data_IF_020601268351
#
_entry.id   IF_020601268351
#
_cell.length_a   1.000
_cell.length_b   1.000
_cell.length_c   1.000
_cell.angle_alpha   90.00
_cell.angle_beta   90.00
_cell.angle_gamma   90.00
#
_symmetry.space_group_name_H-M   'P 1'
#
loop_
_entity.id
_entity.type
_entity.pdbx_description
1 polymer ?
#
# COMPACT_ATOMS: atom_id res chain seq x y z
N UNK A 1 -27.98 -7.65 -21.10
CA UNK A 1 -27.51 -6.57 -21.87
C UNK A 1 -26.62 -5.51 -21.13
N UNK A 2 -25.36 -6.31 -21.76
CA UNK A 2 -24.00 -5.60 -20.98
C UNK A 2 -23.85 -4.49 -21.38
N UNK A 3 -24.16 -3.61 -20.10
CA UNK A 3 -23.56 -1.81 -19.38
C UNK A 3 -22.10 -1.75 -19.43
N UNK A 4 -21.43 -1.57 -20.98
CA UNK A 4 -20.26 -1.47 -20.81
C UNK A 4 -19.68 -0.21 -20.17
N UNK A 5 -20.55 0.96 -19.86
CA UNK A 5 -19.82 2.19 -19.45
C UNK A 5 -21.34 2.13 -18.86
N UNK A 6 -21.09 1.91 -17.04
CA UNK A 6 -22.16 2.58 -16.23
C UNK A 6 -22.15 3.64 -15.53
N UNK A 7 -21.47 4.77 -16.13
CA UNK A 7 -22.19 5.83 -16.50
C UNK A 7 -22.40 6.86 -17.43
N UNK A 8 -23.51 7.69 -17.51
CA UNK A 8 -24.29 8.60 -18.33
C UNK A 8 -23.03 9.71 -18.87
N UNK A 9 -22.85 9.69 -20.28
CA UNK A 9 -21.95 10.56 -20.98
C UNK A 9 -22.09 12.34 -20.17
N UNK A 10 -21.41 12.76 -20.38
CA UNK A 10 -21.75 14.44 -19.93
C UNK A 10 -22.47 14.80 -21.31
N UNK A 11 -23.79 15.82 -20.36
CA UNK A 11 -24.39 16.55 -21.16
C UNK A 11 -23.45 17.31 -22.74
N UNK A 12 -22.55 17.85 -22.49
CA UNK A 12 -21.66 18.45 -23.95
C UNK A 12 -21.52 17.55 -24.75
N UNK A 13 -21.43 16.31 -24.87
CA UNK A 13 -21.40 15.10 -25.86
C UNK A 13 -22.62 14.82 -26.23
N UNK A 14 -23.10 15.20 -25.65
CA UNK A 14 -25.14 15.47 -26.98
C UNK A 14 -25.06 16.60 -27.48
N UNK A 15 -24.46 17.62 -27.21
CA UNK A 15 -24.80 18.86 -27.82
C UNK A 15 -24.13 19.42 -28.58
N UNK A 16 -22.96 18.88 -28.72
CA UNK A 16 -21.77 19.54 -29.74
C UNK A 16 -21.25 18.20 -30.53
N UNK A 17 -20.81 18.19 -31.37
CA UNK A 17 -20.38 17.44 -32.47
C UNK A 17 -18.63 17.32 -32.11
N UNK A 18 -18.17 18.60 -31.43
CA UNK A 18 -16.80 18.87 -31.43
C UNK A 18 -16.36 18.10 -30.12
N UNK A 19 -17.28 17.49 -29.12
CA UNK A 19 -16.50 16.29 -27.90
C UNK A 19 -16.55 15.15 -28.82
N UNK A 20 -16.92 14.82 -29.88
CA UNK A 20 -16.40 13.93 -30.47
C UNK A 20 -15.24 14.14 -31.55
N UNK A 21 -14.70 14.81 -31.18
CA UNK A 21 -13.23 14.90 -32.66
C UNK A 21 -11.90 14.55 -32.06
N UNK A 22 -11.75 14.14 -33.65
CA UNK A 22 -10.09 12.99 -33.21
C UNK A 22 -9.29 14.11 -32.20
N UNK A 23 -9.35 15.45 -31.68
CA UNK A 23 -8.22 16.28 -30.98
C UNK A 23 -7.58 15.67 -29.88
N UNK A 24 -6.14 15.45 -29.85
CA UNK A 24 -5.45 14.94 -29.16
C UNK A 24 -5.21 16.04 -27.85
N UNK A 25 -5.83 17.23 -27.75
CA UNK A 25 -5.88 17.88 -27.29
C UNK A 25 -7.12 17.78 -25.97
N UNK A 26 -8.59 17.09 -26.04
CA UNK A 26 -9.51 16.63 -25.54
C UNK A 26 -8.84 15.71 -24.58
N UNK A 27 -8.90 15.83 -23.64
CA UNK A 27 -9.02 14.42 -22.57
C UNK A 27 -9.88 13.04 -22.95
N UNK A 28 -10.33 13.46 -23.48
CA UNK A 28 -11.76 12.09 -23.72
C UNK A 28 -11.19 11.61 -24.80
N UNK A 29 -10.77 12.33 -26.38
CA UNK A 29 -10.50 11.96 -27.56
C UNK A 29 -9.13 11.00 -27.24
N UNK A 30 -8.16 11.68 -26.55
CA UNK A 30 -6.86 11.05 -26.24
C UNK A 30 -7.15 9.13 -25.67
N UNK A 31 -8.37 9.26 -25.06
CA UNK A 31 -8.49 7.70 -24.26
C UNK A 31 -8.82 6.67 -25.58
N UNK A 32 -9.65 7.14 -26.44
CA UNK A 32 -10.09 6.32 -27.84
C UNK A 32 -8.65 6.33 -28.81
N UNK A 33 -8.13 7.59 -29.14
CA UNK A 33 -6.84 7.77 -29.75
C UNK A 33 -5.79 6.49 -29.58
N UNK A 34 -5.61 6.61 -27.79
CA UNK A 34 -4.75 6.06 -27.38
C UNK A 34 -4.77 4.16 -27.80
N UNK A 35 -5.93 4.28 -27.83
CA UNK A 35 -6.92 2.79 -27.93
C UNK A 35 -6.89 2.27 -29.42
N UNK A 36 -6.51 3.07 -30.36
CA UNK A 36 -6.27 2.86 -31.44
C UNK A 36 -7.60 3.17 -32.33
N UNK A 37 -8.20 3.89 -31.65
CA UNK A 37 -9.93 3.90 -32.07
C UNK A 37 -9.57 6.11 -32.38
N UNK A 38 -10.63 5.75 -34.00
CA UNK A 38 -10.90 6.86 -34.38
C UNK A 38 -12.52 6.92 -34.41
N UNK A 39 -13.14 8.24 -34.17
CA UNK A 39 -13.91 8.33 -34.61
C UNK A 39 -14.52 9.28 -36.33
N UNK A 40 -15.33 7.85 -36.84
CA UNK A 40 -15.55 8.24 -38.26
C UNK A 40 -16.96 8.66 -38.46
N UNK A 41 -17.78 8.95 -38.21
CA UNK A 41 -19.16 9.61 -38.04
C UNK A 41 -19.79 9.78 -36.77
N UNK A 42 -20.36 10.83 -36.62
CA UNK A 42 -21.06 11.37 -35.22
C UNK A 42 -22.55 11.92 -36.06
N UNK A 43 -23.82 11.23 -35.79
CA UNK A 43 -24.88 11.36 -35.58
C UNK A 43 -25.38 11.98 -34.25
N UNK A 44 -25.75 13.38 -34.16
CA UNK A 44 -26.21 13.54 -33.02
C UNK A 44 -27.89 13.24 -33.14
N UNK A 45 -28.53 13.34 -33.92
CA UNK A 45 -30.28 13.72 -34.24
C UNK A 45 -30.16 12.17 -34.12
N UNK A 46 -29.76 11.02 -34.60
CA UNK A 46 -30.03 9.75 -34.32
C UNK A 46 -29.51 8.91 -33.19
N UNK A 47 -28.40 9.86 -32.32
CA UNK A 47 -28.18 9.48 -31.33
C UNK A 47 -26.52 8.45 -31.44
N UNK A 48 -26.04 8.36 -32.71
CA UNK A 48 -25.40 7.43 -32.38
C UNK A 48 -24.02 7.78 -32.94
N UNK A 49 -22.71 6.78 -32.26
CA UNK A 49 -21.29 7.28 -32.88
C UNK A 49 -20.52 6.27 -33.78
N UNK A 50 -19.90 6.16 -34.77
CA UNK A 50 -19.06 5.32 -35.53
C UNK A 50 -17.37 5.49 -34.97
N UNK A 51 -16.95 4.30 -34.28
CA UNK A 51 -15.91 4.08 -34.25
C UNK A 51 -14.68 3.36 -35.45
N UNK A 52 -13.89 3.78 -35.76
CA UNK A 52 -13.15 2.61 -36.59
C UNK A 52 -11.52 2.69 -36.18
N UNK A 53 -11.46 1.02 -35.72
CA UNK A 53 -10.31 1.22 -35.69
C UNK A 53 -8.94 0.83 -36.41
N UNK A 54 -7.93 2.23 -36.02
CA UNK A 54 -7.07 2.54 -37.00
C UNK A 54 -6.03 2.23 -36.27
N UNK A 55 -5.52 1.89 -35.82
CA UNK A 55 -4.17 0.75 -34.92
C UNK A 55 -4.60 -0.37 -33.97
N UNK A 56 -3.62 -1.54 -34.86
CA UNK A 56 -3.86 -2.45 -33.88
C UNK A 56 -2.79 -2.12 -32.89
N UNK A 57 -2.94 -1.62 -31.63
CA UNK A 57 -2.43 -1.70 -30.38
C UNK A 57 -1.75 -3.15 -30.18
N UNK A 58 -0.50 -3.10 -30.50
CA UNK A 58 0.27 -4.73 -29.90
C UNK A 58 -0.29 -4.06 -28.26
N UNK A 59 -0.45 -5.49 -27.53
CA UNK A 59 -0.77 -5.28 -26.18
C UNK A 59 0.43 -4.68 -25.30
N UNK A 60 1.15 -3.24 -25.27
CA UNK A 60 2.06 -2.66 -24.87
C UNK A 60 1.12 -3.03 -23.05
N UNK A 61 1.66 -3.85 -22.72
CA UNK A 61 2.84 -3.72 -20.89
C UNK A 61 1.79 -3.31 -20.18
N UNK A 62 0.77 -3.39 -20.18
CA UNK A 62 -0.10 -3.21 -18.39
C UNK A 62 -1.07 -4.76 -17.98
N UNK A 63 0.18 -5.40 -18.37
CA UNK A 63 0.57 -6.96 -17.57
C UNK A 63 0.90 -6.41 -16.71
N UNK A 64 0.66 -5.48 -15.58
CA UNK A 64 0.92 -6.12 -14.36
C UNK A 64 2.08 -6.88 -14.36
N UNK A 65 3.37 -6.85 -13.87
CA UNK A 65 4.29 -8.01 -13.96
C UNK A 65 3.54 -8.50 -13.07
N UNK A 66 2.82 -9.75 -13.77
CA UNK A 66 2.73 -11.64 -13.43
C UNK A 66 4.58 -11.93 -13.35
N UNK A 67 4.90 -11.93 -12.31
CA UNK A 67 6.73 -12.52 -12.24
C UNK A 67 5.78 -13.64 -12.74
N UNK A 68 6.35 -14.22 -14.62
CA UNK A 68 6.38 -15.39 -14.57
C UNK A 68 6.50 -16.49 -13.48
N UNK A 69 5.27 -17.23 -13.80
CA UNK A 69 4.60 -18.01 -12.35
C UNK A 69 6.17 -18.74 -12.27
N UNK A 70 7.08 -18.95 -11.42
CA UNK A 70 8.42 -19.40 -11.86
C UNK A 70 8.26 -20.81 -11.67
N UNK A 71 8.41 -21.37 -13.10
CA UNK A 71 8.56 -22.81 -12.99
C UNK A 71 9.22 -23.40 -12.53
N UNK A 72 8.79 -24.29 -11.48
CA UNK A 72 8.90 -25.14 -9.95
C UNK A 72 9.98 -26.11 -10.54
N UNK A 73 11.37 -25.45 -10.36
CA UNK A 73 12.03 -25.96 -10.73
C UNK A 73 12.88 -27.10 -9.70
N UNK A 74 11.98 -27.06 -8.46
CA UNK A 74 12.39 -27.93 -7.57
C UNK A 74 10.97 -28.56 -7.10
N UNK A 75 10.42 -30.09 -6.86
CA UNK A 75 9.47 -30.78 -6.36
C UNK A 75 8.88 -30.50 -5.09
N UNK A 76 8.88 -29.47 -4.65
CA UNK A 76 8.52 -29.49 -3.24
C UNK A 76 9.12 -27.68 -3.07
N UNK A 77 8.44 -26.58 -3.60
CA UNK A 77 9.08 -25.51 -3.42
C UNK A 77 7.60 -24.72 -2.85
N UNK A 78 7.73 -24.36 -1.52
CA UNK A 78 6.50 -23.80 -0.74
C UNK A 78 5.88 -22.79 -1.30
N UNK A 79 5.08 -22.52 -1.50
CA UNK A 79 3.86 -21.40 -2.05
C UNK A 79 3.68 -20.44 -1.34
N UNK A 80 4.62 -18.68 -2.08
CA UNK A 80 5.04 -17.72 -1.50
C UNK A 80 3.57 -17.32 -0.76
N UNK A 81 3.70 -17.53 0.49
CA UNK A 81 2.93 -16.69 1.33
C UNK A 81 3.42 -15.28 1.74
N UNK A 82 1.88 -14.42 2.22
CA UNK A 82 2.66 -13.05 2.77
C UNK A 82 2.57 -13.25 3.74
N UNK A 83 4.06 -12.97 4.46
CA UNK A 83 4.16 -13.15 6.04
C UNK A 83 3.95 -11.13 6.06
N UNK A 84 2.87 -10.79 7.30
CA UNK A 84 2.99 -9.95 7.55
C UNK A 84 3.91 -9.33 8.23
N UNK A 85 4.04 -8.16 8.05
CA UNK A 85 5.67 -6.99 8.90
C UNK A 85 4.41 -7.04 10.22
N UNK A 86 5.35 -6.80 10.91
CA UNK A 86 5.38 -6.31 12.55
C UNK A 86 5.09 -4.96 12.45
N UNK A 87 4.01 -4.41 13.17
CA UNK A 87 3.56 -3.48 13.64
C UNK A 87 4.30 -2.46 14.68
N UNK A 88 5.55 -1.39 13.86
CA UNK A 88 6.23 -0.59 15.06
C UNK A 88 5.91 0.33 15.56
N UNK A 89 5.73 0.51 17.12
CA UNK A 89 5.64 0.98 17.63
C UNK A 89 5.09 2.90 17.06
N UNK A 90 4.17 3.57 17.41
CA UNK A 90 4.35 4.72 17.41
C UNK A 90 5.27 6.00 17.63
N UNK A 91 6.01 6.78 17.64
CA UNK A 91 6.70 8.13 18.09
C UNK A 91 6.36 8.04 19.70
N UNK A 92 4.65 8.62 19.76
CA UNK A 92 4.29 8.59 20.89
C UNK A 92 4.48 7.27 21.78
N UNK A 93 4.25 6.26 22.10
CA UNK A 93 4.32 5.06 22.57
C UNK A 93 5.67 5.36 23.00
N UNK A 94 6.64 5.16 21.82
CA UNK A 94 8.23 5.18 22.20
C UNK A 94 8.91 5.83 23.21
N UNK A 95 8.12 7.52 22.97
CA UNK A 95 8.28 8.54 24.64
C UNK A 95 7.62 8.11 25.63
N UNK A 96 6.13 7.91 25.44
CA UNK A 96 5.92 7.25 26.77
C UNK A 96 6.58 6.24 27.47
N UNK A 97 6.92 5.08 26.80
CA UNK A 97 7.49 4.31 27.58
C UNK A 97 9.25 4.70 27.89
N UNK A 98 10.07 5.46 27.13
CA UNK A 98 11.17 6.27 27.69
C UNK A 98 11.03 7.12 29.00
N UNK A 99 10.18 8.15 28.81
CA UNK A 99 9.37 8.38 30.21
C UNK A 99 9.22 8.06 31.51
N UNK A 100 8.70 6.67 30.89
CA UNK A 100 8.26 5.60 32.16
C UNK A 100 9.88 4.72 32.45
N UNK A 101 10.44 4.69 31.94
CA UNK A 101 11.99 4.32 32.67
C UNK A 101 12.38 5.26 32.90
N UNK A 102 12.76 6.34 32.60
CA UNK A 102 13.31 7.43 33.61
C UNK A 102 12.63 7.87 34.64
N UNK A 103 11.00 7.65 34.90
CA UNK A 103 10.41 7.76 36.22
C UNK A 103 11.00 6.77 36.93
N UNK A 104 11.12 5.76 36.82
CA UNK A 104 11.43 4.17 37.61
C UNK A 104 13.09 4.62 37.94
N UNK A 105 13.50 5.10 36.86
CA UNK A 105 15.15 5.27 37.44
C UNK A 105 15.16 6.39 38.25
N UNK A 106 14.36 7.45 38.46
CA UNK A 106 14.35 8.42 39.39
C UNK A 106 13.69 7.75 40.73
N UNK A 107 12.41 7.19 40.79
CA UNK A 107 11.98 6.23 41.66
C UNK A 107 12.86 5.54 42.77
N UNK A 108 13.67 4.90 41.46
CA UNK A 108 15.03 4.05 42.48
C UNK A 108 16.33 4.87 43.23
N UNK A 109 16.53 5.83 42.59
CA UNK A 109 17.62 6.84 42.67
C UNK A 109 16.70 7.50 44.47
N UNK A 110 15.85 8.45 44.38
CA UNK A 110 14.79 8.73 45.50
C UNK A 110 14.86 7.98 46.38
N UNK A 111 14.30 6.61 46.03
CA UNK A 111 14.65 5.96 47.33
C UNK A 111 15.32 5.86 48.54
N UNK A 112 15.36 6.45 50.14
CA UNK A 112 16.35 6.34 51.06
C UNK A 112 16.97 4.89 51.09
N UNK A 113 18.20 4.27 51.09
CA UNK A 113 19.08 3.35 50.67
C UNK A 113 18.81 3.01 52.37
N UNK A 114 18.27 2.49 52.95
CA UNK A 114 18.76 2.34 54.35
C UNK A 114 19.30 1.23 54.98
N UNK A 115 20.75 1.35 55.52
CA UNK A 115 21.82 0.24 55.23
C UNK A 115 20.93 -0.43 56.69
N UNK A 116 21.13 -1.53 56.61
CA UNK A 116 20.28 -2.68 57.68
C UNK A 116 18.64 -2.99 57.95
N UNK A 117 17.93 -2.43 57.09
CA UNK A 117 16.84 -2.93 56.60
C UNK A 117 16.51 -4.21 55.99
N UNK A 118 16.15 -5.21 56.79
CA UNK A 118 16.07 -6.62 56.94
C UNK A 118 14.61 -6.35 55.62
N UNK A 119 14.80 -5.86 54.90
CA UNK A 119 13.75 -6.09 53.81
C UNK A 119 14.23 -7.76 52.72
N UNK A 120 13.19 -8.41 52.78
CA UNK A 120 13.82 -9.71 51.59
C UNK A 120 13.84 -9.16 50.44
N UNK A 121 14.97 -9.24 49.62
CA UNK A 121 15.31 -9.60 48.13
C UNK A 121 13.99 -9.46 47.59
N UNK A 122 13.18 -8.47 46.60
CA UNK A 122 12.43 -8.39 45.50
C UNK A 122 12.68 -10.08 44.69
N UNK A 123 11.53 -10.58 44.94
CA UNK A 123 11.09 -11.62 43.57
C UNK A 123 11.97 -12.07 42.52
N UNK A 124 12.41 -11.03 42.00
CA UNK A 124 12.65 -11.03 40.82
C UNK A 124 14.55 -10.95 40.50
N UNK A 125 15.27 -10.40 41.99
CA UNK A 125 16.69 -10.40 42.08
C UNK A 125 17.30 -11.91 43.01
N UNK A 126 15.80 -12.73 43.21
CA UNK A 126 16.21 -13.91 43.73
C UNK A 126 16.41 -14.56 42.73
N UNK A 127 16.00 -14.42 40.99
CA UNK A 127 15.96 -15.30 39.75
C UNK A 127 17.41 -15.25 39.48
N UNK A 128 18.43 -15.28 39.87
CA UNK A 128 19.64 -16.02 39.15
C UNK A 128 20.24 -15.35 37.89
N UNK A 129 20.11 -13.87 37.98
CA UNK A 129 20.96 -13.07 37.16
C UNK A 129 21.52 -12.01 38.23
N UNK A 130 22.83 -12.01 38.09
CA UNK A 130 23.71 -11.10 38.76
C UNK A 130 24.06 -10.05 37.60
N UNK A 131 23.59 -9.12 37.90
CA UNK A 131 23.93 -7.72 36.62
C UNK A 131 25.42 -7.37 36.59
N UNK A 132 26.34 -7.71 37.10
CA UNK A 132 27.75 -7.14 37.76
C UNK A 132 28.43 -8.33 36.94
N UNK A 133 28.39 -9.76 36.85
CA UNK A 133 29.05 -10.61 36.36
C UNK A 133 29.17 -10.38 34.81
N UNK A 134 30.81 -10.09 34.68
CA UNK A 134 30.59 -10.14 33.18
C UNK A 134 31.12 -11.42 32.92
N UNK A 135 30.98 -12.22 31.48
CA UNK A 135 30.78 -13.84 31.68
C UNK A 135 32.76 -13.79 30.84
N UNK A 136 32.93 -14.56 31.78
CA UNK A 136 34.47 -15.31 31.38
C UNK A 136 33.99 -15.68 30.38
N UNK A 137 35.26 -15.57 29.68
CA UNK A 137 35.10 -16.43 28.12
C UNK A 137 36.00 -17.87 28.25
#
# INVERSE_FOLDING_TARGET
>A
MDGIIGDNLPMEAYKTEGWWSNLPTNVHAKAWLDAGWNVEEVNLKEGYVIFKKVKELQPTGFRRRRTPRSEIKKPFTPVRVRIPKPRTPSKTKVSKLYARIKNLERQRTSMPVYRGSFRPKPKHEKRLFKPDEKPSQ
#
